data_IF_201368314609
#
_entry.id   IF_201368314609
#
_cell.length_a   1.000
_cell.length_b   1.000
_cell.length_c   1.000
_cell.angle_alpha   90.00
_cell.angle_beta   90.00
_cell.angle_gamma   90.00
#
_symmetry.space_group_name_H-M   'P 1'
#
loop_
_entity.id
_entity.type
_entity.pdbx_description
1 polymer ?
#
# COMPACT_ATOMS: atom_id res chain seq x y z
N UNK A 1 -12.70 -17.43 18.97
CA UNK A 1 -12.77 -17.21 17.40
C UNK A 1 -11.61 -16.19 17.12
N UNK A 2 -10.81 -16.29 16.12
CA UNK A 2 -9.79 -15.42 15.63
C UNK A 2 -10.19 -14.29 15.84
N UNK A 3 -9.29 -13.46 16.01
CA UNK A 3 -8.87 -12.03 15.63
C UNK A 3 -7.22 -11.78 15.43
N UNK A 4 -7.73 -11.55 14.05
CA UNK A 4 -6.72 -11.76 13.14
C UNK A 4 -6.50 -10.33 13.30
N UNK A 5 -4.99 -10.11 14.10
CA UNK A 5 -4.86 -8.18 13.93
C UNK A 5 -3.78 -7.92 12.80
N UNK A 6 -3.93 -6.28 12.62
CA UNK A 6 -2.26 -5.88 12.50
C UNK A 6 -2.71 -5.77 10.48
N UNK A 7 -3.67 -4.86 9.54
CA UNK A 7 -3.10 -4.15 8.13
C UNK A 7 -4.69 -3.68 8.10
N UNK A 8 -5.31 -2.72 8.99
CA UNK A 8 -6.72 -2.06 9.24
C UNK A 8 -7.12 -1.50 7.28
N UNK A 9 -6.19 -1.04 7.05
CA UNK A 9 -6.14 -0.27 5.61
C UNK A 9 -6.18 -1.00 4.29
N UNK A 10 -5.12 -1.60 4.40
CA UNK A 10 -5.04 -2.53 3.09
C UNK A 10 -5.56 -3.94 3.24
N UNK A 11 -5.75 -4.36 4.17
CA UNK A 11 -6.62 -5.64 4.29
C UNK A 11 -7.87 -5.27 4.11
N UNK A 12 -8.41 -4.56 4.31
CA UNK A 12 -9.78 -4.11 4.20
C UNK A 12 -9.93 -3.90 2.84
N UNK A 13 -9.14 -3.25 2.25
CA UNK A 13 -9.30 -2.87 0.60
C UNK A 13 -9.12 -4.03 0.32
N UNK A 14 -8.10 -4.84 0.04
CA UNK A 14 -8.12 -6.23 -0.58
C UNK A 14 -9.67 -6.89 -0.17
N UNK A 15 -9.93 -7.32 0.74
CA UNK A 15 -11.48 -7.95 1.23
C UNK A 15 -12.55 -7.50 0.15
N UNK A 16 -12.41 -5.51 -0.30
CA UNK A 16 -13.54 -5.39 -1.00
C UNK A 16 -12.99 -5.80 -2.57
N UNK A 17 -12.12 -5.23 -2.58
CA UNK A 17 -11.28 -5.57 -4.05
C UNK A 17 -11.72 -7.73 -4.53
N UNK A 18 -11.58 -8.38 -3.19
CA UNK A 18 -11.82 -9.84 -3.78
C UNK A 18 -13.44 -10.18 -4.10
N UNK A 19 -14.47 -9.02 -3.14
CA UNK A 19 -15.66 -8.83 -3.13
C UNK A 19 -16.29 -8.19 -4.16
N UNK A 20 -15.06 -7.89 -5.29
CA UNK A 20 -15.52 -7.12 -6.54
C UNK A 20 -16.41 -6.35 -6.24
N UNK A 21 -16.03 -5.06 -5.29
CA UNK A 21 -16.87 -4.10 -5.17
C UNK A 21 -16.06 -2.51 -5.49
N UNK A 22 -17.09 -2.37 -5.85
CA UNK A 22 -16.56 -1.05 -6.75
C UNK A 22 -15.93 -0.13 -5.93
N UNK A 23 -14.17 0.45 -6.27
CA UNK A 23 -13.76 1.73 -5.16
C UNK A 23 -13.70 3.07 -5.60
N UNK A 24 -13.91 4.35 -4.35
CA UNK A 24 -13.97 5.42 -4.97
C UNK A 24 -12.21 5.63 -4.68
N UNK A 25 -11.55 6.26 -5.44
CA UNK A 25 -9.85 6.90 -5.87
C UNK A 25 -9.28 7.28 -4.32
N UNK A 26 -10.15 7.91 -3.23
CA UNK A 26 -9.82 8.62 -2.04
C UNK A 26 -10.09 7.27 -1.23
N UNK A 27 -10.93 6.44 -1.38
CA UNK A 27 -11.22 5.21 -0.01
C UNK A 27 -9.84 4.45 -0.06
N UNK A 28 -9.30 4.41 -1.50
CA UNK A 28 -7.76 3.83 -1.80
C UNK A 28 -6.37 4.59 -1.12
N UNK A 29 -6.70 5.86 -1.03
CA UNK A 29 -5.88 6.52 -0.69
C UNK A 29 -5.88 6.61 0.95
N UNK A 30 -6.86 6.77 1.40
CA UNK A 30 -7.12 6.65 2.99
C UNK A 30 -6.54 5.61 3.08
N UNK A 31 -6.72 4.26 2.88
CA UNK A 31 -6.47 3.30 3.21
C UNK A 31 -4.68 2.52 3.17
N UNK A 32 -4.05 3.45 2.10
CA UNK A 32 -2.56 3.45 2.14
C UNK A 32 -2.71 4.55 3.30
N UNK A 33 -2.80 5.34 3.57
CA UNK A 33 -2.38 6.71 4.49
C UNK A 33 -2.94 6.29 5.94
N UNK A 34 -3.39 4.95 6.13
CA UNK A 34 -3.72 4.28 7.15
C UNK A 34 -2.53 3.73 7.85
N UNK A 35 -2.02 2.83 6.44
CA UNK A 35 -1.39 1.84 7.41
C UNK A 35 0.38 2.46 6.25
N UNK A 36 0.81 3.28 5.94
CA UNK A 36 1.82 3.85 5.40
C UNK A 36 2.25 5.25 5.41
N UNK A 37 3.29 5.21 5.32
CA UNK A 37 3.41 6.99 5.26
C UNK A 37 4.39 6.94 3.53
N UNK A 38 4.05 8.04 3.16
CA UNK A 38 4.09 8.14 1.74
C UNK A 38 5.25 9.52 1.35
N UNK A 39 6.42 9.04 0.60
CA UNK A 39 7.54 10.22 0.58
C UNK A 39 7.30 9.68 -1.08
N UNK A 40 7.31 11.24 -1.94
CA UNK A 40 7.69 11.53 -3.16
C UNK A 40 8.60 10.66 -4.11
N UNK A 41 8.39 9.66 -4.62
CA UNK A 41 9.37 9.12 -5.91
C UNK A 41 9.18 9.57 -6.92
N UNK A 42 10.21 9.50 -8.24
CA UNK A 42 10.28 9.16 -9.54
C UNK A 42 9.69 7.73 -9.83
N UNK A 43 8.99 7.64 -10.83
CA UNK A 43 8.55 6.31 -11.13
C UNK A 43 8.22 6.16 -12.88
N UNK A 44 8.64 5.48 -13.28
CA UNK A 44 8.55 5.29 -15.16
C UNK A 44 7.27 3.81 -15.35
N UNK A 45 6.58 3.99 -16.21
CA UNK A 45 5.13 3.24 -16.60
C UNK A 45 5.09 3.16 -18.03
N UNK A 46 5.81 2.11 -18.67
CA UNK A 46 5.49 2.01 -20.32
C UNK A 46 6.20 3.26 -20.80
N UNK A 47 6.89 4.50 -20.62
CA UNK A 47 7.00 5.89 -21.62
C UNK A 47 6.65 6.83 -20.48
N UNK A 48 5.97 6.49 -19.78
CA UNK A 48 4.83 7.59 -18.90
C UNK A 48 6.15 7.77 -17.45
N UNK A 49 6.96 8.94 -17.81
CA UNK A 49 7.67 9.31 -16.82
C UNK A 49 6.92 10.27 -15.77
N UNK A 50 6.62 9.61 -14.72
CA UNK A 50 5.94 10.80 -13.59
C UNK A 50 7.26 11.40 -12.55
N UNK A 51 7.89 12.31 -12.70
CA UNK A 51 8.80 12.91 -11.15
C UNK A 51 8.25 12.73 -10.36
N UNK A 52 9.29 13.05 -9.07
CA UNK A 52 8.82 13.27 -8.13
C UNK A 52 7.90 13.97 -7.28
N UNK A 53 7.02 14.26 -6.79
CA UNK A 53 5.51 15.19 -6.93
C UNK A 53 5.20 15.18 -7.66
N UNK A 54 4.81 14.02 -8.83
CA UNK A 54 3.89 14.32 -9.99
C UNK A 54 3.13 13.14 -9.85
N UNK A 55 1.85 12.96 -10.73
CA UNK A 55 1.16 11.42 -10.42
C UNK A 55 1.11 10.59 -9.25
N UNK A 56 1.00 11.83 -8.46
CA UNK A 56 1.38 11.18 -6.50
C UNK A 56 0.60 10.08 -6.45
N UNK A 57 -0.95 10.22 -6.92
CA UNK A 57 -1.76 9.15 -6.53
C UNK A 57 -1.34 7.68 -6.90
N UNK A 58 -0.68 8.02 -8.51
CA UNK A 58 -0.12 6.55 -9.37
C UNK A 58 0.95 6.34 -8.79
N UNK A 59 2.00 7.42 -8.00
CA UNK A 59 3.12 6.54 -7.16
C UNK A 59 2.60 6.03 -6.28
N UNK A 60 2.00 6.49 -5.12
CA UNK A 60 1.27 5.88 -4.23
C UNK A 60 0.71 4.16 -4.66
N UNK A 61 -0.47 4.44 -5.63
CA UNK A 61 -1.12 2.82 -5.74
C UNK A 61 0.00 1.78 -6.70
N UNK A 62 0.72 2.29 -7.24
CA UNK A 62 2.17 1.25 -7.35
C UNK A 62 3.34 0.87 -7.03
N UNK A 63 3.33 2.29 -5.79
CA UNK A 63 3.97 1.58 -4.53
C UNK A 63 3.24 0.60 -4.01
N UNK A 64 1.62 0.88 -3.27
CA UNK A 64 0.89 -0.20 -2.97
C UNK A 64 1.12 -1.44 -3.50
N UNK A 65 0.77 -1.76 -4.51
CA UNK A 65 1.04 -2.89 -5.32
C UNK A 65 1.93 -3.72 -5.42
N UNK A 66 3.19 -3.36 -5.48
CA UNK A 66 4.44 -4.04 -5.45
C UNK A 66 4.90 -4.51 -3.72
N UNK A 67 4.52 -3.58 -2.92
CA UNK A 67 4.69 -3.69 -1.77
C UNK A 67 3.48 -5.02 -1.02
N UNK A 68 2.48 -4.76 -1.67
CA UNK A 68 1.40 -5.97 -1.31
C UNK A 68 1.00 -7.15 -1.73
N UNK A 69 1.99 -7.24 -3.02
CA UNK A 69 2.04 -8.38 -4.10
C UNK A 69 0.38 -8.45 -5.10
N UNK A 70 -0.03 -7.17 -5.04
CA UNK A 70 -1.46 -6.42 -6.00
C UNK A 70 -1.11 -7.39 -7.32
N UNK A 71 -2.59 -7.89 -7.90
CA UNK A 71 -2.31 -8.39 -9.24
C UNK A 71 -2.53 -7.43 -9.88
N UNK A 72 -2.14 -7.35 -11.33
CA UNK A 72 -2.55 -5.74 -12.04
C UNK A 72 -4.40 -5.58 -12.13
N UNK A 73 -5.02 -6.71 -11.81
CA UNK A 73 -6.92 -6.01 -11.97
C UNK A 73 -7.02 -5.02 -10.77
N UNK A 74 -6.24 -6.28 -9.61
CA UNK A 74 -6.31 -5.38 -8.44
C UNK A 74 -6.05 -4.23 -8.24
N UNK A 75 -4.65 -3.90 -8.82
CA UNK A 75 -4.00 -1.96 -9.07
C UNK A 75 -5.04 -1.29 -9.90
N UNK A 76 -5.49 -2.25 -10.92
CA UNK A 76 -6.80 -1.16 -12.14
C UNK A 76 -7.58 -0.86 -11.26
N UNK A 77 -8.34 -1.48 -10.00
CA UNK A 77 -9.87 -1.51 -9.44
C UNK A 77 -9.31 -0.95 -8.61
N UNK A 78 -8.12 -0.44 -7.78
CA UNK A 78 -7.82 0.43 -6.72
C UNK A 78 -7.43 2.43 -7.33
N UNK A 79 -7.69 2.08 -8.41
CA UNK A 79 -7.80 3.70 -9.29
C UNK A 79 -9.22 4.04 -9.25
N UNK A 80 -10.33 3.04 -8.72
CA UNK A 80 -11.65 3.39 -8.26
C UNK A 80 -12.37 4.25 -10.20
N UNK A 81 -12.84 5.19 -9.55
CA UNK A 81 -13.20 6.03 -11.01
C UNK A 81 -12.67 6.65 -12.07
N UNK A 82 -11.52 6.86 -11.79
CA UNK A 82 -10.73 7.26 -13.30
C UNK A 82 -10.55 6.18 -13.16
N UNK A 83 -9.94 4.72 -13.11
CA UNK A 83 -10.08 3.23 -14.30
C UNK A 83 -11.86 3.28 -14.87
N UNK A 84 -12.74 3.70 -14.15
CA UNK A 84 -13.79 4.04 -15.06
C UNK A 84 -13.94 4.50 -16.36
N UNK A 85 -13.63 5.59 -16.22
CA UNK A 85 -13.29 6.58 -16.97
C UNK A 85 -12.52 6.35 -18.07
N UNK A 86 -11.16 5.73 -17.74
CA UNK A 86 -10.33 5.08 -19.36
C UNK A 86 -11.15 4.44 -19.73
N UNK A 87 -11.59 2.92 -18.84
CA UNK A 87 -12.49 1.97 -20.00
C UNK A 87 -13.90 3.04 -20.59
N UNK A 88 -14.23 3.75 -20.22
CA UNK A 88 -15.64 4.51 -20.91
C UNK A 88 -15.25 4.99 -21.56
N UNK A 89 -13.78 6.05 -21.97
CA UNK A 89 -13.22 6.83 -23.00
C UNK A 89 -11.96 6.14 -23.61
N UNK A 90 -11.66 4.32 -24.46
CA UNK A 90 -11.21 4.22 -24.91
C UNK A 90 -10.21 4.49 -25.59
N UNK A 91 -10.63 5.87 -26.91
CA UNK A 91 -9.92 6.60 -27.56
C UNK A 91 -9.28 8.04 -26.48
N UNK A 92 -9.53 7.88 -25.74
CA UNK A 92 -9.01 9.21 -24.71
C UNK A 92 -7.65 9.13 -24.63
N UNK A 93 -7.13 10.38 -23.70
CA UNK A 93 -5.51 10.46 -23.46
C UNK A 93 -5.64 10.84 -22.26
N UNK A 94 -6.41 10.97 -21.06
CA UNK A 94 -6.58 11.06 -19.55
C UNK A 94 -5.82 9.83 -19.37
N UNK A 95 -5.13 10.27 -17.84
CA UNK A 95 -4.63 9.17 -16.95
C UNK A 95 -3.52 8.23 -17.88
N UNK A 96 -2.61 9.02 -18.42
CA UNK A 96 -1.44 7.99 -19.16
C UNK A 96 -1.23 6.96 -18.07
N UNK A 97 -1.09 7.13 -16.91
CA UNK A 97 -0.73 6.17 -16.29
C UNK A 97 -1.52 4.81 -15.87
N UNK A 98 -2.84 4.89 -16.03
CA UNK A 98 -3.70 3.71 -16.01
C UNK A 98 -4.01 3.11 -17.07
N UNK A 99 -4.11 3.99 -18.59
CA UNK A 99 -3.96 3.33 -19.90
C UNK A 99 -2.06 2.53 -20.06
N UNK A 100 -1.59 3.32 -19.68
CA UNK A 100 0.31 2.48 -19.86
C UNK A 100 -0.13 1.07 -19.11
N UNK A 101 -0.65 1.35 -18.07
CA UNK A 101 -0.74 0.12 -16.96
C UNK A 101 -1.64 -1.19 -17.76
N UNK A 102 -2.45 -0.84 -17.98
CA UNK A 102 -3.19 -1.44 -18.74
C UNK A 102 -2.88 -2.26 -19.85
N UNK A 103 -2.04 -1.50 -20.77
CA UNK A 103 -1.56 -2.48 -21.60
C UNK A 103 -0.06 -3.34 -21.84
N UNK A 104 0.39 -2.99 -20.81
CA UNK A 104 1.84 -3.29 -20.42
C UNK A 104 1.96 -4.02 -18.97
N UNK A 105 1.05 -3.78 -17.52
CA UNK A 105 1.08 -4.51 -17.01
C UNK A 105 2.65 -4.32 -15.65
N UNK A 106 2.56 -4.91 -15.04
CA UNK A 106 3.95 -4.75 -13.88
C UNK A 106 4.94 -4.61 -14.51
N UNK A 107 5.39 -5.15 -15.69
CA UNK A 107 6.73 -5.70 -16.26
C UNK A 107 7.23 -3.81 -17.12
N UNK A 108 6.71 -3.10 -17.13
CA UNK A 108 7.17 -1.82 -17.54
C UNK A 108 6.70 -0.96 -16.20
N UNK A 109 6.84 -1.12 -14.91
CA UNK A 109 6.35 -0.11 -13.96
C UNK A 109 7.77 -0.35 -13.21
N UNK A 110 7.92 0.89 -13.19
CA UNK A 110 9.56 0.53 -11.99
C UNK A 110 10.10 2.16 -11.75
N UNK A 111 10.81 1.88 -10.34
CA UNK A 111 11.15 2.82 -9.58
C UNK A 111 12.60 2.99 -9.43
N UNK A 112 12.93 4.12 -10.15
CA UNK A 112 14.60 3.87 -10.15
C UNK A 112 15.41 4.01 -8.42
N UNK A 113 14.82 4.41 -7.53
CA UNK A 113 15.54 4.13 -6.58
C UNK A 113 15.06 3.20 -5.27
N UNK A 114 13.37 3.43 -5.29
CA UNK A 114 13.09 2.60 -4.09
C UNK A 114 11.46 3.06 -4.41
N UNK A 115 10.34 2.06 -4.01
CA UNK A 115 8.85 2.23 -4.01
C UNK A 115 8.91 3.61 -3.14
N UNK A 116 7.61 4.31 -2.99
CA UNK A 116 7.30 5.73 -2.21
C UNK A 116 6.63 5.33 -0.83
N UNK A 117 6.49 3.98 -0.25
CA UNK A 117 5.66 3.51 0.48
C UNK A 117 6.69 3.25 1.77
N UNK A 118 6.42 3.31 2.71
CA UNK A 118 6.76 3.12 3.93
C UNK A 118 6.17 2.36 4.70
N UNK A 119 5.61 1.64 5.69
CA UNK A 119 5.27 1.00 6.65
C UNK A 119 5.27 1.77 7.68
N UNK A 120 3.90 2.19 8.20
CA UNK A 120 3.46 3.85 9.34
C UNK A 120 3.94 2.44 10.94
N UNK A 121 4.05 3.38 11.77
CA UNK A 121 3.23 2.83 13.44
C UNK A 121 4.48 1.58 13.88
N UNK A 122 3.44 0.53 14.19
CA UNK A 122 3.42 -0.38 14.79
C UNK A 122 4.21 -1.65 13.10
N UNK A 123 3.94 -1.21 12.06
CA UNK A 123 4.74 -1.71 10.94
C UNK A 123 5.63 -1.69 10.63
N UNK A 124 5.98 -0.48 11.21
CA UNK A 124 7.68 -0.01 11.06
C UNK A 124 8.94 -0.69 11.69
N UNK A 125 7.85 -1.30 13.14
CA UNK A 125 8.93 -2.40 14.25
C UNK A 125 8.91 -3.49 13.52
N UNK A 126 7.76 -4.03 12.82
CA UNK A 126 7.75 -5.35 12.70
C UNK A 126 8.63 -5.70 11.13
N UNK A 127 8.65 -4.60 10.44
CA UNK A 127 9.72 -4.64 9.24
C UNK A 127 10.90 -4.33 9.66
N UNK A 128 11.19 -3.73 10.10
CA UNK A 128 12.90 -3.91 11.13
C UNK A 128 13.20 -4.79 11.56
N UNK A 129 12.50 -5.70 12.50
CA UNK A 129 12.41 -7.06 13.36
C UNK A 129 12.69 -7.59 12.45
N UNK A 130 11.97 -8.05 11.47
CA UNK A 130 12.19 -9.30 10.54
C UNK A 130 13.45 -8.42 9.56
N UNK A 131 14.23 -7.24 9.44
CA UNK A 131 15.44 -7.29 8.59
C UNK A 131 16.19 -7.02 9.50
N UNK A 132 16.52 -7.12 10.67
CA UNK A 132 17.53 -7.65 11.55
C UNK A 132 17.53 -9.57 11.40
N UNK A 133 16.31 -10.49 11.68
CA UNK A 133 16.61 -11.11 12.04
C UNK A 133 17.28 -11.79 10.13
N UNK A 134 16.64 -11.46 9.21
CA UNK A 134 17.09 -12.07 7.70
C UNK A 134 19.07 -11.56 7.53
N UNK A 135 19.37 -10.73 8.79
CA UNK A 135 20.42 -10.28 8.38
C UNK A 135 21.69 -11.28 9.45
N UNK A 136 21.13 -12.09 10.33
CA UNK A 136 21.87 -13.04 11.58
C UNK A 136 21.78 -12.28 12.39
N UNK A 137 21.10 -11.18 12.85
CA UNK A 137 21.24 -10.42 14.30
C UNK A 137 20.66 -11.06 15.20
N UNK A 138 21.03 -12.65 15.52
CA UNK A 138 20.52 -13.68 16.60
C UNK A 138 20.78 -13.26 17.95
N UNK A 139 20.95 -11.95 18.41
CA UNK A 139 21.11 -11.70 19.40
C UNK A 139 20.13 -10.55 19.86
N UNK A 140 18.97 -10.01 19.41
CA UNK A 140 17.82 -9.35 20.17
C UNK A 140 17.93 -10.10 21.64
N UNK A 141 17.92 -8.78 22.46
CA UNK A 141 18.15 -8.60 23.81
C UNK A 141 15.93 -8.92 23.99
N UNK A 142 16.07 -10.97 24.69
CA UNK A 142 14.31 -10.81 24.13
C UNK A 142 13.44 -9.73 25.02
N UNK A 143 14.09 -9.08 25.53
CA UNK A 143 13.30 -7.61 26.34
C UNK A 143 12.98 -6.25 24.83
N UNK A 144 13.91 -6.32 24.47
CA UNK A 144 13.61 -5.29 23.07
C UNK A 144 12.53 -5.80 21.83
N UNK A 145 12.67 -7.51 22.23
CA UNK A 145 11.88 -7.86 20.67
C UNK A 145 10.32 -8.04 21.81
N UNK A 146 10.44 -8.11 23.03
CA UNK A 146 8.83 -7.92 23.58
C UNK A 146 8.57 -6.72 24.10
N UNK A 147 9.65 -5.26 24.26
CA UNK A 147 9.09 -4.13 24.00
C UNK A 147 8.86 -3.62 22.65
N UNK A 148 8.69 -3.85 21.76
CA UNK A 148 8.02 -3.90 20.28
C UNK A 148 7.08 -4.53 20.41
N UNK A 149 7.03 -5.50 20.63
CA UNK A 149 5.70 -6.66 20.48
C UNK A 149 4.20 -6.13 21.58
N UNK A 150 5.23 -5.57 23.05
CA UNK A 150 4.45 -5.33 23.74
C UNK A 150 3.64 -3.48 23.84
N UNK A 151 4.50 -2.63 22.92
CA UNK A 151 4.40 -1.26 22.09
C UNK A 151 3.02 -1.80 21.39
N UNK A 152 3.09 -2.61 20.24
CA UNK A 152 1.98 -3.37 19.97
C UNK A 152 0.67 -3.41 20.25
N UNK A 153 1.22 -4.23 21.26
CA UNK A 153 -0.45 -5.15 22.54
C UNK A 153 -0.57 -3.73 23.45
N UNK A 154 0.07 -2.98 23.80
CA UNK A 154 -0.69 -1.66 24.58
C UNK A 154 -1.47 -0.62 23.34
N UNK A 155 -0.79 -0.72 22.54
CA UNK A 155 -1.87 0.17 21.44
C UNK A 155 -2.73 -0.92 21.12
N UNK A 156 -3.44 -2.12 21.24
CA UNK A 156 -4.41 -2.98 20.81
C UNK A 156 -4.78 -2.68 22.12
N UNK A 157 -4.39 -2.36 23.00
CA UNK A 157 -5.82 -2.81 24.49
C UNK A 157 -6.42 -0.73 24.54
N UNK A 158 -5.31 0.09 24.18
CA UNK A 158 -5.98 1.42 24.72
C UNK A 158 -6.80 1.23 23.44
N UNK A 159 -7.66 1.12 22.06
CA UNK A 159 -8.29 0.75 20.95
C UNK A 159 -8.97 0.50 21.80
N UNK A 160 -9.15 -0.94 22.61
CA UNK A 160 -10.09 -2.15 22.84
C UNK A 160 -10.91 -1.30 24.14
N UNK A 161 -10.48 -0.19 24.37
CA UNK A 161 -11.29 0.32 25.52
C UNK A 161 -12.38 1.53 24.64
N UNK A 162 -12.04 2.10 23.75
CA UNK A 162 -12.73 3.22 22.97
C UNK A 162 -14.08 2.58 22.48
N UNK A 163 -13.93 1.32 22.02
CA UNK A 163 -15.57 0.61 21.53
C UNK A 163 -16.44 0.90 22.54
N UNK A 164 -16.38 1.42 23.72
CA UNK A 164 -17.34 1.18 24.71
C UNK A 164 -17.88 2.37 25.20
N UNK A 165 -18.25 3.78 24.75
CA UNK A 165 -19.65 4.75 25.26
C UNK A 165 -20.56 4.79 24.04
#
# INVERSE_FOLDING_TARGET
MTAASTLTGVHALRSRLSAGQELAFAETLAAIAADFEYTPKQFVNGGVESAAGSNEGSCEVFSLGKLAGFSEAEVLACFGEHYQQVLGDPAGTSHGNIRAFMKHGWAVVDFPDSVALEPSGALAGIKALRARFSAGQSELAFAETLAAIAADFETLLTLSDRSVT
#
